data_IF_824187894981
#
_entry.id   IF_824187894981
#
_cell.length_a   1.000
_cell.length_b   1.000
_cell.length_c   1.000
_cell.angle_alpha   90.00
_cell.angle_beta   90.00
_cell.angle_gamma   90.00
#
_symmetry.space_group_name_H-M   'P 1'
#
loop_
_entity.id
_entity.type
_entity.pdbx_description
1 polymer ?
#
# COMPACT_ATOMS: atom_id res chain seq x y z
N UNK A 1 -7.02 4.49 9.10
CA UNK A 1 -6.26 4.44 8.19
C UNK A 1 -6.34 4.66 7.13
N UNK A 2 -7.42 4.12 5.95
CA UNK A 2 -8.04 4.26 4.80
C UNK A 2 -8.15 6.18 4.59
N UNK A 3 -8.67 6.48 5.24
CA UNK A 3 -9.31 8.27 5.34
C UNK A 3 -8.11 8.59 5.32
N UNK A 4 -7.34 8.29 6.58
CA UNK A 4 -6.18 9.44 6.39
C UNK A 4 -5.30 9.39 4.67
N UNK A 5 -5.04 8.06 4.45
CA UNK A 5 -4.32 7.94 3.29
C UNK A 5 -4.54 8.75 2.21
N UNK A 6 -5.95 8.81 2.31
CA UNK A 6 -7.10 9.22 0.81
C UNK A 6 -6.89 10.76 0.53
N UNK A 7 -7.33 11.22 2.19
CA UNK A 7 -7.93 12.91 2.35
C UNK A 7 -6.16 13.69 2.78
N UNK A 8 -5.01 12.87 3.43
CA UNK A 8 -4.10 13.77 3.98
C UNK A 8 -2.84 13.48 2.52
N UNK A 9 -3.05 12.41 2.48
CA UNK A 9 -1.60 11.98 1.29
C UNK A 9 -2.40 11.89 0.08
N UNK A 10 -3.26 12.30 -0.36
CA UNK A 10 -4.03 12.01 -2.00
C UNK A 10 -3.66 10.11 -2.43
N UNK A 11 -3.19 9.68 -1.58
CA UNK A 11 -2.40 8.12 -1.88
C UNK A 11 -3.83 7.45 -2.00
N UNK A 12 -3.49 6.90 -3.69
CA UNK A 12 -4.78 5.57 -3.57
C UNK A 12 -4.16 3.76 -3.42
N UNK A 13 -5.04 3.24 -2.80
CA UNK A 13 -4.72 1.61 -3.30
C UNK A 13 -4.03 1.33 -4.74
N UNK A 14 -3.42 0.78 -4.77
CA UNK A 14 -2.34 0.45 -5.85
C UNK A 14 -2.28 -0.81 -5.95
N UNK A 15 -2.46 -1.67 -4.75
CA UNK A 15 -2.24 -3.51 -4.61
C UNK A 15 -2.86 -3.64 -3.44
N UNK A 16 -2.87 -4.70 -2.98
CA UNK A 16 -3.18 -5.45 -1.95
C UNK A 16 -3.11 -7.24 -1.91
N UNK A 17 -2.50 -7.95 -1.01
CA UNK A 17 -2.41 -9.30 -0.81
C UNK A 17 -2.70 -9.71 0.80
N UNK A 18 -3.13 -11.36 0.83
CA UNK A 18 -3.41 -11.12 1.71
C UNK A 18 -2.39 -12.20 2.43
N UNK A 19 -1.73 -11.76 3.91
CA UNK A 19 -0.86 -12.69 4.45
C UNK A 19 -1.13 -13.79 4.93
N UNK A 20 -2.79 -13.83 5.76
CA UNK A 20 -3.31 -14.77 6.33
C UNK A 20 -4.55 -14.29 6.05
N UNK A 21 -5.70 -15.55 6.71
CA UNK A 21 -6.90 -14.93 7.03
C UNK A 21 -7.62 -14.14 7.79
N UNK A 22 -6.74 -13.65 8.50
CA UNK A 22 -6.91 -12.32 8.95
C UNK A 22 -6.21 -11.15 8.63
N UNK A 23 -5.39 -10.95 8.03
CA UNK A 23 -4.51 -9.77 7.73
C UNK A 23 -4.06 -9.83 6.49
N UNK A 24 -4.51 -8.63 5.56
CA UNK A 24 -4.34 -8.11 4.62
C UNK A 24 -3.15 -7.47 4.63
N UNK A 25 -2.43 -7.28 3.68
CA UNK A 25 -0.88 -5.90 3.19
C UNK A 25 -1.87 -5.24 1.79
N UNK A 26 -1.72 -3.66 2.48
CA UNK A 26 -2.21 -2.98 1.15
C UNK A 26 -1.13 -2.24 1.06
N UNK A 27 -0.84 -1.88 -0.22
CA UNK A 27 0.15 -1.01 -1.00
C UNK A 27 -0.33 0.49 -1.42
N UNK A 28 -0.31 1.93 -0.96
CA UNK A 28 -1.03 2.65 -1.34
C UNK A 28 0.17 3.73 -1.69
N UNK A 29 0.38 4.47 -2.73
CA UNK A 29 1.01 5.45 -3.65
C UNK A 29 0.29 6.81 -4.02
N UNK A 30 0.69 7.53 -4.15
CA UNK A 30 0.33 8.80 -4.95
C UNK A 30 0.89 9.31 -6.09
N UNK A 31 0.90 10.40 -6.95
CA UNK A 31 1.19 10.48 -8.04
C UNK A 31 2.63 11.20 -8.26
N UNK A 32 3.08 11.60 -7.00
CA UNK A 32 4.17 11.84 -6.87
C UNK A 32 5.38 11.04 -6.33
N UNK A 33 5.54 9.51 -6.16
CA UNK A 33 5.72 8.85 -5.91
C UNK A 33 5.69 8.38 -4.22
N UNK A 34 5.37 8.76 -3.65
CA UNK A 34 5.20 8.55 -2.35
C UNK A 34 4.22 7.07 -2.07
N UNK A 35 4.93 6.31 -1.27
CA UNK A 35 4.61 4.95 -0.97
C UNK A 35 4.24 4.87 0.44
N UNK A 36 3.02 3.75 0.78
CA UNK A 36 2.66 3.82 2.08
C UNK A 36 2.24 2.13 2.15
N UNK A 37 3.12 1.07 2.79
CA UNK A 37 2.33 -0.44 2.84
C UNK A 37 1.59 0.01 4.84
N UNK A 38 0.59 -0.78 4.24
CA UNK A 38 -0.62 -0.78 5.64
C UNK A 38 -0.48 -2.33 6.30
N UNK A 39 -0.60 -2.71 6.99
CA UNK A 39 -1.03 -4.23 7.27
C UNK A 39 -2.13 -3.59 7.92
N UNK A 40 -3.85 -4.47 7.27
CA UNK A 40 -4.96 -3.92 7.85
C UNK A 40 -5.32 -5.67 8.53
N UNK A 41 -6.18 -5.85 10.00
CA UNK A 41 -6.40 -6.79 10.43
C UNK A 41 -7.84 -6.99 10.48
N UNK A 42 -8.60 -8.32 10.53
CA UNK A 42 -9.66 -8.66 10.51
C UNK A 42 -10.07 -8.11 12.01
N UNK A 43 -9.56 -7.40 13.25
CA UNK A 43 -10.08 -7.24 14.11
C UNK A 43 -10.16 -5.32 14.23
N UNK A 44 -10.22 -4.98 13.12
CA UNK A 44 -10.01 -3.31 12.63
C UNK A 44 -9.14 -2.60 12.97
N UNK A 45 -8.13 -3.15 13.82
CA UNK A 45 -6.73 -2.37 13.35
C UNK A 45 -5.73 -2.23 12.34
N UNK A 46 -5.29 -1.33 11.90
CA UNK A 46 -4.18 -1.30 11.14
C UNK A 46 -2.48 -0.23 11.39
N UNK A 47 -1.84 -1.05 11.05
CA UNK A 47 -0.55 -0.40 11.23
C UNK A 47 0.49 -0.32 9.94
N UNK A 48 0.97 1.03 9.54
CA UNK A 48 2.14 1.40 8.84
C UNK A 48 3.48 0.28 9.15
N UNK A 49 3.77 -0.39 8.20
CA UNK A 49 5.14 -1.23 8.36
C UNK A 49 6.11 -0.65 7.59
N UNK A 50 5.70 0.27 6.23
CA UNK A 50 6.66 0.94 5.80
C UNK A 50 5.96 2.14 5.10
N UNK A 51 7.09 3.21 4.74
CA UNK A 51 6.68 4.40 3.70
C UNK A 51 8.32 4.50 3.64
N UNK A 52 7.92 5.71 1.97
CA UNK A 52 9.11 6.22 1.49
C UNK A 52 8.58 6.89 0.23
N UNK A 53 9.92 7.29 -0.58
CA UNK A 53 9.21 8.16 -1.69
C UNK A 53 10.28 6.96 -3.02
N UNK A 54 9.67 7.79 -4.24
CA UNK A 54 10.36 7.17 -5.22
C UNK A 54 9.57 5.78 -5.55
N UNK A 55 8.33 6.06 -5.70
CA UNK A 55 7.67 4.79 -6.04
C UNK A 55 7.87 4.02 -7.47
N UNK A 56 8.30 3.32 -7.75
CA UNK A 56 8.91 2.89 -9.37
C UNK A 56 7.58 1.46 -9.60
N UNK A 57 6.50 1.57 -10.66
CA UNK A 57 6.53 1.07 -11.05
C UNK A 57 6.96 -0.35 -11.84
N UNK A 58 7.69 -1.31 -11.60
CA UNK A 58 8.21 -2.18 -12.84
C UNK A 58 7.54 -2.94 -13.57
N UNK A 59 7.07 -2.81 -14.97
CA UNK A 59 6.64 -4.24 -15.89
C UNK A 59 7.36 -5.04 -15.99
N UNK A 60 6.64 -6.32 -15.65
CA UNK A 60 7.01 -7.67 -16.08
C UNK A 60 8.29 -7.50 -17.10
N UNK A 61 9.44 -7.61 -16.90
CA UNK A 61 10.98 -7.26 -18.23
C UNK A 61 10.22 -8.92 -18.99
N UNK A 62 9.81 -9.02 -20.13
CA UNK A 62 10.01 -10.38 -20.78
C UNK A 62 11.37 -11.00 -20.97
N UNK A 63 11.26 -12.11 -20.46
CA UNK A 63 12.81 -12.54 -20.46
C UNK A 63 13.39 -13.18 -21.66
N UNK A 64 12.93 -12.77 -22.70
CA UNK A 64 13.04 -13.35 -24.15
C UNK A 64 12.75 -12.02 -25.36
#
# INVERSE_FOLDING_TARGET
MTERLTTRHGATLTSTGLRNPEEVVELWTDAQGDWTMVIAYASGTSCIVAMGEHWATRLPQDPA
#
